data_IF_374147940741
#
_entry.id   IF_374147940741
#
_cell.length_a   1.000
_cell.length_b   1.000
_cell.length_c   1.000
_cell.angle_alpha   90.00
_cell.angle_beta   90.00
_cell.angle_gamma   90.00
#
_symmetry.space_group_name_H-M   'P 1'
#
loop_
_entity.id
_entity.type
_entity.pdbx_description
1 polymer ?
#
# COMPACT_ATOMS: atom_id res chain seq x y z
N UNK A 1 -39.74 -43.32 -3.56
CA UNK A 1 -38.74 -42.70 -3.39
C UNK A 1 -37.81 -41.33 -3.26
N UNK A 2 -37.47 -41.11 -1.84
CA UNK A 2 -37.62 -40.01 -1.41
C UNK A 2 -35.90 -38.90 -2.09
N UNK A 3 -36.04 -38.26 -3.06
CA UNK A 3 -35.03 -37.51 -3.48
C UNK A 3 -34.58 -36.10 -2.27
N UNK A 4 -33.71 -36.05 -1.62
CA UNK A 4 -32.86 -35.57 -0.91
C UNK A 4 -32.16 -34.42 -1.58
N UNK A 5 -32.94 -33.63 -1.56
CA UNK A 5 -31.77 -32.31 -1.93
C UNK A 5 -31.00 -32.09 -1.24
N UNK A 6 -29.35 -31.81 -1.35
CA UNK A 6 -28.41 -31.21 -0.34
C UNK A 6 -28.42 -30.05 -1.10
N UNK A 7 -28.65 -29.04 -0.25
CA UNK A 7 -27.86 -27.50 -0.80
C UNK A 7 -26.45 -27.78 0.21
N UNK A 8 -25.43 -27.71 -0.79
CA UNK A 8 -24.06 -27.64 -0.29
C UNK A 8 -24.25 -26.00 -0.14
N UNK A 9 -24.32 -25.28 1.61
CA UNK A 9 -24.26 -24.04 1.32
C UNK A 9 -22.75 -23.71 1.43
N UNK A 10 -21.58 -23.05 0.42
CA UNK A 10 -20.59 -22.47 0.21
C UNK A 10 -20.43 -21.99 1.55
N UNK A 11 -20.07 -21.67 2.46
CA UNK A 11 -19.20 -20.68 3.34
C UNK A 11 -17.94 -20.54 3.01
N UNK A 12 -18.44 -19.29 1.98
CA UNK A 12 -17.24 -18.06 1.48
C UNK A 12 -16.67 -17.27 3.02
N UNK A 13 -15.58 -18.29 3.56
CA UNK A 13 -14.83 -17.77 4.41
C UNK A 13 -13.98 -16.46 4.31
N UNK A 14 -15.26 -14.70 4.35
CA UNK A 14 -14.66 -13.88 3.72
C UNK A 14 -13.40 -13.44 4.71
N UNK A 15 -11.97 -13.97 4.77
CA UNK A 15 -11.21 -13.11 5.61
C UNK A 15 -11.01 -12.10 5.44
N UNK A 16 -10.95 -11.03 6.78
CA UNK A 16 -10.98 -9.82 6.25
C UNK A 16 -9.46 -9.36 6.46
N UNK A 17 -8.81 -8.97 5.03
CA UNK A 17 -7.92 -8.88 4.66
C UNK A 17 -7.52 -7.46 5.23
N UNK A 18 -7.13 -7.35 6.92
CA UNK A 18 -6.42 -6.06 7.22
C UNK A 18 -5.34 -5.96 6.75
N UNK A 19 -4.88 -4.78 6.42
CA UNK A 19 -3.65 -4.06 5.61
C UNK A 19 -2.72 -3.83 6.62
N UNK A 20 -1.47 -4.10 6.98
CA UNK A 20 -0.82 -3.99 8.18
C UNK A 20 -0.26 -2.30 7.71
N UNK A 21 0.81 -1.37 8.27
CA UNK A 21 1.39 -0.47 8.35
C UNK A 21 2.72 -0.73 7.32
N UNK A 22 3.79 -0.14 7.03
CA UNK A 22 4.65 -0.39 6.76
C UNK A 22 5.96 0.13 7.77
N UNK A 23 7.22 -1.24 7.31
CA UNK A 23 7.87 -0.72 8.19
C UNK A 23 8.66 1.03 7.99
N UNK A 24 9.44 1.13 9.38
CA UNK A 24 10.34 2.49 8.98
C UNK A 24 11.06 2.63 8.17
N UNK A 25 10.63 3.49 7.57
CA UNK A 25 11.63 3.88 6.03
C UNK A 25 13.29 3.93 6.46
N UNK A 26 13.80 3.28 7.35
CA UNK A 26 15.11 3.05 7.99
C UNK A 26 15.33 2.09 8.39
N UNK A 27 14.14 0.89 8.06
CA UNK A 27 14.30 -0.07 7.66
C UNK A 27 15.03 -1.00 6.83
N UNK A 28 15.86 -2.21 7.09
CA UNK A 28 16.66 -2.46 5.45
C UNK A 28 15.68 -3.33 4.47
N UNK A 29 14.28 -3.92 5.21
CA UNK A 29 13.29 -4.03 4.50
C UNK A 29 11.90 -3.49 4.04
N UNK A 30 12.01 -2.08 4.13
CA UNK A 30 11.47 -0.82 4.00
C UNK A 30 10.35 -1.20 2.68
N UNK A 31 11.26 -0.90 1.14
CA UNK A 31 10.67 -1.32 0.04
C UNK A 31 10.18 -2.39 -0.08
N UNK A 32 10.09 -3.19 0.50
CA UNK A 32 9.40 -4.49 0.08
C UNK A 32 8.10 -4.36 1.29
N UNK A 33 8.33 -4.18 2.53
CA UNK A 33 7.08 -3.95 3.42
C UNK A 33 5.75 -2.66 2.82
N UNK A 34 6.44 -1.63 2.14
CA UNK A 34 5.94 -0.27 1.62
C UNK A 34 4.93 -0.97 0.35
N UNK A 35 5.94 -1.62 -0.29
CA UNK A 35 5.02 -2.04 -1.74
C UNK A 35 3.80 -2.85 -1.16
N UNK A 36 3.95 -3.85 -0.54
CA UNK A 36 2.86 -4.91 -0.16
C UNK A 36 2.03 -4.39 0.77
N UNK A 37 1.99 -3.20 1.65
CA UNK A 37 1.17 -2.36 2.20
C UNK A 37 0.47 -1.91 1.18
N UNK A 38 0.75 -0.76 0.52
CA UNK A 38 0.55 -0.02 -1.05
C UNK A 38 -0.67 -0.61 -1.62
N UNK A 39 0.55 -2.27 -2.24
CA UNK A 39 -0.64 -3.14 -2.58
C UNK A 39 -1.90 -3.25 -2.18
N UNK A 40 -1.88 -3.91 -1.22
CA UNK A 40 -2.63 -4.26 -0.35
C UNK A 40 -4.11 -2.95 0.14
N UNK A 41 -3.73 -1.47 0.25
CA UNK A 41 -4.76 -1.09 0.51
C UNK A 41 -5.22 -0.69 -0.81
N UNK A 42 -4.37 -0.25 -1.78
CA UNK A 42 -4.94 0.10 -2.98
C UNK A 42 -5.86 -1.14 -3.40
N UNK A 43 -5.85 -2.54 -3.07
CA UNK A 43 -6.88 -3.64 -3.71
C UNK A 43 -8.18 -3.73 -2.82
N UNK A 44 -7.94 -3.25 -1.47
CA UNK A 44 -8.94 -3.00 -0.94
C UNK A 44 -9.92 -1.76 -0.99
N UNK A 45 -9.37 -1.20 -1.35
CA UNK A 45 -9.92 0.03 -2.11
C UNK A 45 -10.64 -0.19 -3.29
N UNK A 46 -10.71 -1.53 -4.19
CA UNK A 46 -11.44 -1.88 -5.02
C UNK A 46 -10.72 -1.59 -5.96
N UNK A 47 -9.59 -1.25 -6.39
CA UNK A 47 -8.82 -1.30 -7.57
C UNK A 47 -8.31 -2.26 -8.07
N UNK A 48 -8.29 -1.92 -9.31
CA UNK A 48 -7.91 -3.74 -10.42
C UNK A 48 -6.36 -4.23 -9.75
N UNK A 49 -5.86 -4.89 -9.13
CA UNK A 49 -4.42 -6.33 -8.63
C UNK A 49 -3.79 -5.56 -9.63
N UNK A 50 -4.20 -5.72 -10.19
CA UNK A 50 -2.77 -5.86 -11.86
C UNK A 50 -2.09 -4.29 -11.62
N UNK A 51 -2.81 -3.39 -11.77
CA UNK A 51 -2.14 -2.28 -11.59
C UNK A 51 -1.85 -1.77 -9.99
N UNK A 52 -2.48 -1.86 -9.10
CA UNK A 52 -1.85 -2.18 -7.47
C UNK A 52 -0.43 -2.27 -6.99
N UNK A 53 -0.15 -3.66 -7.76
CA UNK A 53 1.12 -4.35 -8.40
C UNK A 53 2.44 -3.52 -8.52
N UNK A 54 2.05 -2.71 -9.85
CA UNK A 54 2.58 -1.81 -10.28
C UNK A 54 2.57 -0.30 -9.37
N UNK A 55 3.81 -0.19 -9.01
CA UNK A 55 3.60 0.92 -7.63
C UNK A 55 4.21 2.36 -8.76
N UNK A 56 4.34 2.41 -9.67
CA UNK A 56 4.44 3.76 -10.91
C UNK A 56 2.87 3.83 -11.31
N UNK A 57 2.19 3.11 -11.67
CA UNK A 57 0.69 3.24 -11.85
C UNK A 57 0.03 3.53 -10.62
N UNK A 58 0.05 3.03 -9.55
CA UNK A 58 -0.11 3.26 -8.21
C UNK A 58 -0.07 4.63 -8.09
N UNK A 59 1.23 5.45 -8.44
CA UNK A 59 1.90 6.12 -7.40
C UNK A 59 0.93 7.45 -8.63
N UNK A 60 0.98 7.23 -10.36
CA UNK A 60 0.34 8.29 -11.12
C UNK A 60 -1.15 8.42 -10.76
N UNK A 61 -1.74 7.34 -10.51
CA UNK A 61 -3.31 7.24 -10.16
C UNK A 61 -3.58 7.66 -9.25
N UNK A 62 -2.62 7.98 -7.71
CA UNK A 62 -2.88 9.06 -6.86
C UNK A 62 -2.64 10.48 -7.25
N UNK A 63 -1.16 10.80 -7.78
CA UNK A 63 -1.28 12.33 -8.35
C UNK A 63 -2.47 12.55 -9.55
N UNK A 64 -2.73 11.87 -10.52
CA UNK A 64 -4.36 12.03 -11.33
C UNK A 64 -5.27 12.12 -10.43
N UNK A 65 -5.63 11.35 -9.56
CA UNK A 65 -7.04 11.62 -9.08
C UNK A 65 -7.28 12.73 -7.76
N UNK A 66 -5.94 12.60 -7.14
CA UNK A 66 -5.60 13.98 -5.93
C UNK A 66 -5.06 15.33 -6.41
N UNK A 67 -4.25 15.43 -7.65
CA UNK A 67 -3.59 16.75 -8.08
C UNK A 67 -2.16 16.28 -7.44
N UNK A 68 -1.93 16.29 -6.48
CA UNK A 68 -0.43 16.19 -5.65
C UNK A 68 -0.42 15.03 -4.73
N UNK A 69 0.72 14.16 -4.35
CA UNK A 69 1.14 13.41 -3.33
C UNK A 69 0.72 14.09 -1.84
N UNK A 70 0.93 15.18 -1.72
CA UNK A 70 0.52 15.52 -0.61
C UNK A 70 -1.02 15.45 -0.28
N UNK A 71 -2.02 15.99 -1.07
CA UNK A 71 -3.06 15.87 -1.23
C UNK A 71 -3.79 14.61 -0.69
N UNK A 72 -2.90 13.82 -1.66
CA UNK A 72 -3.35 11.99 -1.32
C UNK A 72 -3.02 11.12 -0.66
N UNK A 73 -2.29 12.01 0.21
CA UNK A 73 -1.93 11.45 1.96
C UNK A 73 -2.12 12.38 2.84
N UNK A 74 -3.21 13.66 2.75
CA UNK A 74 -3.96 14.06 3.34
C UNK A 74 -5.47 13.33 3.73
N UNK A 75 -5.85 12.48 2.54
CA UNK A 75 -6.78 11.88 2.03
C UNK A 75 -6.76 10.46 2.89
N UNK A 76 -5.66 9.79 2.93
CA UNK A 76 -5.27 8.65 3.88
C UNK A 76 -5.89 8.26 4.87
N UNK A 77 -6.38 7.29 5.46
CA UNK A 77 -6.99 7.00 7.22
C UNK A 77 -5.95 6.17 7.90
N UNK A 78 -5.01 5.19 7.11
CA UNK A 78 -4.24 4.27 8.28
C UNK A 78 -2.94 5.26 8.51
N UNK A 79 -2.40 6.05 7.86
CA UNK A 79 -1.05 7.01 8.17
C UNK A 79 -1.26 8.00 8.33
N UNK A 80 -0.53 8.84 8.61
CA UNK A 80 0.07 10.49 8.89
C UNK A 80 0.40 10.60 7.69
N UNK A 81 -0.08 11.86 7.34
CA UNK A 81 -0.09 12.65 6.41
C UNK A 81 1.72 13.04 5.90
N UNK A 82 2.15 13.16 7.17
CA UNK A 82 4.03 13.01 6.72
C UNK A 82 4.63 12.05 6.94
N UNK A 83 4.36 10.90 6.88
CA UNK A 83 4.62 9.18 7.31
C UNK A 83 4.41 8.66 5.60
N UNK A 84 3.16 9.34 5.03
CA UNK A 84 2.62 8.42 3.32
C UNK A 84 3.75 9.54 2.69
N UNK A 85 3.94 10.97 3.09
CA UNK A 85 4.75 11.97 1.94
C UNK A 85 6.44 10.86 2.19
N UNK A 86 6.78 11.02 3.05
CA UNK A 86 7.86 9.73 3.56
C UNK A 86 8.54 9.13 2.42
N UNK A 87 7.26 7.77 2.87
CA UNK A 87 7.36 6.64 2.53
C UNK A 87 7.76 6.49 0.89
N UNK A 88 6.60 7.31 0.42
CA UNK A 88 6.79 7.45 -1.25
C UNK A 88 8.03 8.31 -1.81
N UNK A 89 8.42 9.01 -0.56
CA UNK A 89 9.18 10.13 -1.00
C UNK A 89 10.40 8.92 -1.16
N UNK A 90 11.16 8.54 -0.13
CA UNK A 90 11.93 7.53 0.45
C UNK A 90 11.77 5.82 -0.93
N UNK A 91 10.31 5.78 -1.56
CA UNK A 91 10.40 4.75 -2.28
C UNK A 91 10.74 5.06 -3.88
N UNK A 92 10.68 6.03 -4.07
CA UNK A 92 10.95 6.96 -5.44
C UNK A 92 12.30 7.37 -5.69
N UNK A 93 12.68 8.16 -4.35
CA UNK A 93 13.79 8.87 -4.36
C UNK A 93 15.45 9.02 -3.37
N UNK A 94 14.46 7.71 -2.99
CA UNK A 94 15.24 7.93 -1.66
C UNK A 94 16.21 8.62 -0.53
N UNK A 95 17.15 8.92 -0.52
CA UNK A 95 17.97 9.99 0.23
C UNK A 95 17.25 9.93 1.77
N UNK A 96 17.15 10.82 2.60
CA UNK A 96 16.59 10.41 3.75
C UNK A 96 15.12 11.32 4.30
N UNK A 97 14.50 10.83 5.17
CA UNK A 97 13.23 11.22 5.15
C UNK A 97 12.93 12.28 5.85
N UNK A 98 11.87 13.03 6.53
CA UNK A 98 11.58 14.47 6.99
C UNK A 98 12.30 14.14 8.89
N UNK A 99 12.67 12.89 8.96
CA UNK A 99 12.89 12.81 10.61
C UNK A 99 14.45 12.50 10.86
N UNK A 100 15.48 12.83 9.16
CA UNK A 100 16.53 12.13 9.02
C UNK A 100 16.55 10.85 9.24
N UNK A 101 15.74 9.56 9.30
CA UNK A 101 16.08 8.36 8.60
C UNK A 101 16.48 8.28 7.58
N UNK A 102 17.76 7.35 7.54
CA UNK A 102 18.07 7.22 5.77
C UNK A 102 16.85 5.97 4.93
N UNK A 103 16.93 5.79 3.53
CA UNK A 103 15.56 5.61 2.96
C UNK A 103 16.36 4.54 3.06
N UNK A 104 15.37 3.08 3.27
CA UNK A 104 15.83 1.45 3.17
C UNK A 104 17.49 1.64 3.42
N UNK A 105 17.95 1.80 4.84
CA UNK A 105 18.72 1.74 5.74
C UNK A 105 20.07 1.94 4.56
N UNK A 106 20.04 2.43 3.24
CA UNK A 106 21.34 3.00 2.60
C UNK A 106 20.71 4.24 1.92
N UNK A 107 19.85 5.02 1.46
CA UNK A 107 19.80 6.43 1.23
C UNK A 107 19.28 5.96 -0.49
N UNK A 108 19.18 5.21 -0.94
CA UNK A 108 19.13 4.46 -1.94
C UNK A 108 17.29 4.70 -2.40
N UNK A 109 16.47 4.87 -3.42
CA UNK A 109 15.06 4.65 -4.03
C UNK A 109 15.28 3.36 -4.01
N UNK A 110 14.28 2.48 -3.49
CA UNK A 110 13.75 1.37 -3.89
C UNK A 110 13.26 0.83 -5.18
N UNK A 111 13.56 1.66 -6.29
CA UNK A 111 13.39 1.10 -7.73
C UNK A 111 14.64 1.51 -8.77
#
# INVERSE_FOLDING_TARGET
MKKIFVLLLCLFSVSGFTCSNALPTDHPSFCASFKSVATCYCTSSGLPAGMCQDMNALYNRMLSTFGSLQKACEYQRYTSTQDCMDNWNCYLFGGVDSRGRLCSSTRKACQ
#
